data_IF_816478577925
#
_entry.id   IF_816478577925
#
_cell.length_a   1.000
_cell.length_b   1.000
_cell.length_c   1.000
_cell.angle_alpha   90.00
_cell.angle_beta   90.00
_cell.angle_gamma   90.00
#
_symmetry.space_group_name_H-M   'P 1'
#
loop_
_entity.id
_entity.type
_entity.pdbx_description
1 polymer ?
#
# COMPACT_ATOMS: atom_id res chain seq x y z
N UNK A 1 5.35 -6.54 10.87
CA UNK A 1 5.15 -7.64 9.71
C UNK A 1 5.40 -7.04 8.42
N UNK A 2 3.88 -6.51 8.28
CA UNK A 2 3.97 -5.51 7.06
C UNK A 2 4.05 -4.27 6.48
N UNK A 3 4.63 -3.39 7.63
CA UNK A 3 5.99 -2.44 7.52
C UNK A 3 6.88 -2.83 6.40
N UNK A 4 7.91 -3.80 7.93
CA UNK A 4 9.00 -4.38 7.30
C UNK A 4 8.68 -4.93 5.95
N UNK A 5 7.86 -5.74 5.38
CA UNK A 5 7.57 -6.40 4.07
C UNK A 5 7.42 -5.49 3.11
N UNK A 6 6.96 -4.07 3.25
CA UNK A 6 7.12 -3.39 2.32
C UNK A 6 8.18 -2.29 2.46
N UNK A 7 9.07 -2.01 3.38
CA UNK A 7 10.29 -1.51 3.72
C UNK A 7 11.19 -1.89 3.02
N UNK A 8 11.12 -3.67 3.16
CA UNK A 8 12.35 -4.33 2.08
C UNK A 8 11.85 -4.21 0.63
N UNK A 9 10.70 -3.37 -0.19
CA UNK A 9 10.61 -3.05 -1.58
C UNK A 9 10.98 -1.75 -1.47
N UNK A 10 10.55 -1.07 -0.76
CA UNK A 10 10.36 0.98 -1.31
C UNK A 10 11.68 1.73 -0.64
N UNK A 11 12.26 0.97 0.33
CA UNK A 11 13.26 1.37 1.50
C UNK A 11 12.71 1.62 2.81
N UNK A 12 13.23 2.58 3.55
CA UNK A 12 12.68 2.95 4.80
C UNK A 12 11.63 4.17 5.04
N UNK A 13 10.46 3.83 5.71
CA UNK A 13 9.82 4.65 6.02
C UNK A 13 9.89 5.71 6.90
N UNK A 14 9.30 6.92 6.97
CA UNK A 14 8.72 7.55 8.01
C UNK A 14 7.13 6.83 9.01
N UNK A 15 7.29 7.15 9.69
CA UNK A 15 5.58 6.96 10.40
C UNK A 15 4.55 7.39 9.77
N UNK A 16 4.95 8.69 9.02
CA UNK A 16 3.59 9.19 8.44
C UNK A 16 3.60 9.14 7.32
N UNK A 17 4.55 8.39 6.40
CA UNK A 17 4.57 8.23 5.08
C UNK A 17 3.59 6.37 5.27
N UNK A 18 4.62 5.69 5.92
CA UNK A 18 3.62 4.30 6.50
C UNK A 18 2.33 4.51 6.33
N UNK A 19 1.37 5.25 7.55
CA UNK A 19 -0.01 5.78 7.98
C UNK A 19 -0.59 6.12 6.89
N UNK A 20 -0.10 7.25 5.70
CA UNK A 20 -0.30 7.74 4.81
C UNK A 20 -0.82 7.02 3.55
N UNK A 21 0.52 5.64 3.29
CA UNK A 21 0.38 4.84 2.04
C UNK A 21 -0.41 3.69 2.37
N UNK A 22 -0.66 2.98 4.07
CA UNK A 22 -1.79 2.49 4.41
C UNK A 22 -2.83 2.91 4.73
N UNK A 23 -3.84 3.90 4.76
CA UNK A 23 -4.51 4.52 4.03
C UNK A 23 -5.44 4.89 2.93
N UNK A 24 -4.41 4.96 2.02
CA UNK A 24 -4.45 4.86 0.52
C UNK A 24 -4.65 3.32 -0.16
N UNK A 25 -3.58 2.04 0.81
CA UNK A 25 -3.79 0.61 0.39
C UNK A 25 -5.20 0.55 0.70
N UNK A 26 -5.84 0.84 1.53
CA UNK A 26 -7.19 0.21 2.41
C UNK A 26 -7.90 0.52 1.50
N UNK A 27 -8.45 2.09 1.06
CA UNK A 27 -9.69 2.51 0.30
C UNK A 27 -9.28 1.63 -1.25
N UNK A 28 -8.22 1.39 -1.83
CA UNK A 28 -8.11 0.92 -2.94
C UNK A 28 -8.28 -0.78 -3.03
N UNK A 29 -8.32 -1.36 -1.48
CA UNK A 29 -8.59 -2.32 -1.67
C UNK A 29 -10.10 -2.52 -1.24
N UNK A 30 -10.80 -1.97 -0.10
CA UNK A 30 -12.14 -1.79 -0.37
C UNK A 30 -12.77 -1.73 -1.58
N UNK A 31 -12.45 -0.45 -2.80
CA UNK A 31 -13.03 -0.47 -3.96
C UNK A 31 -12.82 -1.30 -4.90
N UNK A 32 -12.18 -2.04 -4.64
CA UNK A 32 -11.70 -3.60 -5.58
C UNK A 32 -12.45 -4.86 -5.29
N UNK A 33 -12.90 -4.77 -3.94
CA UNK A 33 -13.51 -5.71 -2.75
C UNK A 33 -14.41 -5.69 -3.83
N UNK A 34 -15.38 -4.27 -3.19
CA UNK A 34 -17.02 -3.99 -4.08
C UNK A 34 -16.74 -4.18 -5.40
N UNK A 35 -16.30 -3.67 -5.96
CA UNK A 35 -16.63 -3.60 -7.47
C UNK A 35 -16.08 -4.73 -8.26
N UNK A 36 -14.66 -5.49 -8.27
CA UNK A 36 -14.51 -6.36 -8.95
C UNK A 36 -14.40 -7.96 -8.14
N UNK A 37 -14.63 -7.85 -7.60
CA UNK A 37 -14.85 -9.17 -5.91
C UNK A 37 -13.32 -9.50 -6.18
N UNK A 38 -12.52 -9.27 -6.08
CA UNK A 38 -11.02 -9.45 -6.11
C UNK A 38 -10.58 -9.41 -4.65
N UNK A 39 -10.37 -10.94 -4.66
CA UNK A 39 -9.82 -11.31 -3.31
C UNK A 39 -8.30 -10.75 -2.64
N UNK A 40 -7.99 -10.00 -1.30
CA UNK A 40 -6.53 -9.93 -1.17
C UNK A 40 -5.83 -10.34 -0.71
N UNK A 41 -5.01 -11.34 -1.18
CA UNK A 41 -3.88 -11.86 -0.78
C UNK A 41 -2.65 -11.04 -0.27
N UNK A 42 -2.03 -11.39 0.62
CA UNK A 42 -0.97 -10.63 1.33
C UNK A 42 0.31 -9.82 0.18
N UNK A 43 0.57 -10.59 -1.11
CA UNK A 43 1.31 -9.81 -1.92
C UNK A 43 0.56 -9.38 -3.10
N UNK A 44 -0.82 -9.13 -2.99
CA UNK A 44 -1.62 -7.83 -3.56
C UNK A 44 -1.89 -6.47 -2.84
N UNK A 45 -1.52 -6.69 -1.70
CA UNK A 45 -2.24 -5.70 -0.49
C UNK A 45 -0.57 -5.17 -0.78
N UNK A 46 0.85 -5.65 -0.96
CA UNK A 46 2.03 -5.28 -0.78
C UNK A 46 2.38 -4.31 -2.34
N UNK A 47 1.83 -5.13 -3.78
CA UNK A 47 1.71 -4.20 -4.58
C UNK A 47 1.00 -3.35 -4.84
N UNK A 48 -0.44 -3.19 -4.35
CA UNK A 48 -0.55 -1.84 -4.30
C UNK A 48 -0.29 -0.59 -3.29
N UNK A 49 0.58 -0.84 -2.03
CA UNK A 49 1.31 -0.25 -1.20
C UNK A 49 2.33 0.10 -1.62
N UNK A 50 3.15 -0.63 -2.39
CA UNK A 50 4.00 -0.09 -3.13
C UNK A 50 3.96 1.01 -4.15
N UNK A 51 2.90 0.91 -4.53
CA UNK A 51 2.22 1.83 -6.41
C UNK A 51 1.84 2.94 -5.00
N UNK A 52 0.90 3.04 -4.21
CA UNK A 52 0.50 3.85 -3.40
C UNK A 52 1.70 4.56 -2.68
N UNK A 53 3.00 4.13 -2.78
CA UNK A 53 4.46 5.31 -2.26
C UNK A 53 4.78 5.63 -3.34
N UNK A 54 5.08 5.05 -4.73
CA UNK A 54 5.42 5.80 -5.88
C UNK A 54 4.66 6.94 -6.38
N UNK A 55 3.09 6.97 -5.93
CA UNK A 55 2.81 7.82 -5.90
C UNK A 55 2.80 9.03 -5.04
N UNK A 56 2.75 8.70 -3.55
CA UNK A 56 3.29 9.75 -2.37
C UNK A 56 4.48 9.99 -2.90
N UNK A 57 6.08 9.71 -3.20
CA UNK A 57 7.15 10.17 -3.30
C UNK A 57 7.13 11.20 -4.83
N UNK A 58 6.04 10.81 -5.38
CA UNK A 58 6.17 11.84 -6.93
C UNK A 58 4.75 13.29 -7.12
N UNK A 59 4.12 12.98 -5.62
CA UNK A 59 3.15 14.16 -5.31
C UNK A 59 4.04 15.00 -3.82
N UNK A 60 4.97 14.66 -3.29
CA UNK A 60 5.82 15.20 -1.88
C UNK A 60 6.74 16.00 -2.91
#
# INVERSE_FOLDING_TARGET
MLRQALERRIGSLSNIEFVTIMAMTTEDIKFNRIRFKKCTSLNYILDIAERSALVLKRCA
#
